data_IF_124864673265
#
_entry.id   IF_124864673265
#
_cell.length_a   1.000
_cell.length_b   1.000
_cell.length_c   1.000
_cell.angle_alpha   90.00
_cell.angle_beta   90.00
_cell.angle_gamma   90.00
#
_symmetry.space_group_name_H-M   'P 1'
#
loop_
_entity.id
_entity.type
_entity.pdbx_description
1 polymer ?
#
# COMPACT_ATOMS: atom_id res chain seq x y z
N UNK A 1 -52.19 -57.13 31.99
CA UNK A 1 -50.68 -57.37 32.46
C UNK A 1 -49.70 -57.53 31.19
N UNK A 2 -49.76 -55.92 31.05
CA UNK A 2 -48.52 -55.24 29.77
C UNK A 2 -48.18 -53.74 29.87
N UNK A 3 -47.58 -54.29 30.95
CA UNK A 3 -46.59 -52.30 31.54
C UNK A 3 -45.28 -52.63 31.61
N UNK A 4 -44.78 -53.70 31.49
CA UNK A 4 -43.06 -53.97 31.83
C UNK A 4 -42.02 -54.29 30.96
N UNK A 5 -42.66 -54.63 29.71
CA UNK A 5 -41.75 -54.87 28.61
C UNK A 5 -41.35 -53.68 27.66
N UNK A 6 -41.73 -52.46 27.49
CA UNK A 6 -41.09 -51.46 26.60
C UNK A 6 -39.85 -50.33 27.19
N UNK A 7 -39.99 -50.70 28.77
CA UNK A 7 -38.53 -49.70 28.79
C UNK A 7 -37.33 -50.26 28.57
N UNK A 8 -37.13 -52.02 28.30
CA UNK A 8 -35.83 -52.52 28.15
C UNK A 8 -35.38 -52.64 27.16
N UNK A 9 -36.39 -52.22 25.82
CA UNK A 9 -35.90 -52.03 24.52
C UNK A 9 -35.18 -50.73 23.79
N UNK A 10 -35.51 -49.77 24.55
CA UNK A 10 -35.16 -48.15 24.39
C UNK A 10 -33.56 -47.98 25.11
N UNK A 11 -33.37 -48.12 26.24
CA UNK A 11 -32.04 -48.78 26.67
C UNK A 11 -31.21 -49.41 25.92
N UNK A 12 -31.65 -50.55 25.51
CA UNK A 12 -30.88 -51.09 24.29
C UNK A 12 -30.32 -50.26 22.56
N UNK A 13 -31.23 -49.46 22.91
CA UNK A 13 -31.06 -48.90 21.22
C UNK A 13 -29.91 -47.68 21.83
N UNK A 14 -30.12 -47.07 23.03
CA UNK A 14 -29.61 -45.95 23.19
C UNK A 14 -27.98 -46.85 23.37
N UNK A 15 -28.00 -47.81 23.80
CA UNK A 15 -26.66 -48.56 24.20
C UNK A 15 -25.85 -48.91 22.92
N UNK A 16 -26.64 -48.91 21.59
CA UNK A 16 -26.14 -49.33 20.42
C UNK A 16 -25.38 -48.46 19.80
N UNK A 17 -26.28 -46.98 19.60
CA UNK A 17 -26.12 -46.06 19.40
C UNK A 17 -24.62 -45.29 19.99
N UNK A 18 -24.02 -45.75 21.10
CA UNK A 18 -23.05 -45.03 21.42
C UNK A 18 -21.57 -45.91 21.33
N UNK A 19 -21.79 -47.00 20.31
CA UNK A 19 -20.50 -47.78 19.75
C UNK A 19 -20.75 -47.41 18.34
N UNK A 20 -20.99 -46.08 17.57
CA UNK A 20 -20.90 -45.28 16.63
C UNK A 20 -19.93 -43.98 16.45
N UNK A 21 -19.44 -43.91 17.96
CA UNK A 21 -19.33 -42.59 18.30
C UNK A 21 -17.82 -42.44 18.19
N UNK A 22 -16.80 -43.62 17.20
CA UNK A 22 -15.82 -43.77 17.50
C UNK A 22 -15.42 -43.91 16.03
N UNK A 23 -16.38 -42.89 15.26
CA UNK A 23 -15.19 -42.87 13.78
C UNK A 23 -14.34 -41.40 14.29
N UNK A 24 -13.24 -41.63 14.41
CA UNK A 24 -12.18 -40.96 13.92
C UNK A 24 -12.77 -40.03 12.91
N UNK A 25 -12.69 -38.87 12.24
CA UNK A 25 -12.91 -37.77 11.29
C UNK A 25 -11.60 -37.61 11.64
N UNK A 26 -10.97 -38.30 10.81
CA UNK A 26 -9.84 -38.09 10.01
C UNK A 26 -10.16 -36.83 9.34
N UNK A 27 -9.56 -35.94 9.95
CA UNK A 27 -9.63 -34.59 9.16
C UNK A 27 -9.07 -35.56 8.01
N UNK A 28 -9.05 -35.20 6.73
CA UNK A 28 -8.71 -34.71 5.16
C UNK A 28 -7.82 -34.05 5.28
N UNK A 29 -6.17 -34.17 5.66
CA UNK A 29 -5.31 -33.28 5.57
C UNK A 29 -5.45 -32.83 4.19
N UNK A 30 -6.25 -31.72 3.80
CA UNK A 30 -6.06 -30.90 2.34
C UNK A 30 -5.23 -30.21 2.11
N UNK A 31 -3.43 -30.71 2.33
CA UNK A 31 -2.62 -30.37 1.99
C UNK A 31 -2.51 -29.02 2.58
N UNK A 32 -0.99 -28.36 2.19
CA UNK A 32 -0.91 -27.18 2.61
C UNK A 32 -1.16 -26.32 1.32
N UNK A 33 -1.85 -25.10 1.33
CA UNK A 33 -1.75 -24.03 -0.20
C UNK A 33 -0.18 -23.09 0.00
N UNK A 34 0.27 -22.92 -0.67
CA UNK A 34 1.76 -23.14 -0.94
C UNK A 34 1.32 -22.30 -2.73
N UNK A 35 2.61 -20.99 -2.60
CA UNK A 35 3.04 -20.80 -4.17
C UNK A 35 4.44 -21.29 -4.22
N UNK A 36 4.83 -21.37 -5.09
CA UNK A 36 6.38 -22.11 -6.03
C UNK A 36 6.37 -20.85 -6.85
N UNK A 37 7.20 -20.75 -6.93
CA UNK A 37 8.02 -20.34 -8.45
C UNK A 37 9.81 -20.88 -8.56
N UNK A 38 9.74 -20.69 -9.98
CA UNK A 38 11.33 -21.47 -10.10
C UNK A 38 12.08 -20.45 -11.31
N UNK A 39 12.70 -19.57 -10.30
CA UNK A 39 13.50 -18.71 -11.41
C UNK A 39 15.07 -19.22 -12.06
N UNK A 40 14.87 -19.62 -13.13
CA UNK A 40 16.11 -19.55 -13.77
C UNK A 40 17.12 -19.01 -14.31
N UNK A 41 17.87 -19.18 -15.01
CA UNK A 41 19.22 -17.91 -15.51
C UNK A 41 18.58 -17.05 -16.43
N UNK A 42 17.80 -16.92 -17.65
CA UNK A 42 16.90 -16.26 -18.46
C UNK A 42 15.92 -16.08 -18.54
N UNK A 43 15.06 -17.14 -17.88
CA UNK A 43 13.86 -16.80 -16.81
C UNK A 43 13.06 -17.50 -16.08
N UNK A 44 11.81 -17.10 -15.88
CA UNK A 44 11.00 -18.13 -15.19
C UNK A 44 10.95 -19.49 -15.23
N UNK A 45 11.14 -20.16 -15.56
CA UNK A 45 11.24 -22.09 -15.50
C UNK A 45 9.82 -22.48 -15.23
N UNK A 46 9.46 -22.48 -14.29
CA UNK A 46 8.00 -22.32 -13.91
C UNK A 46 7.48 -21.68 -12.54
N UNK A 47 6.00 -21.45 -12.34
CA UNK A 47 5.41 -21.78 -11.07
C UNK A 47 3.98 -22.44 -11.05
N UNK A 48 3.93 -22.38 -9.76
CA UNK A 48 2.40 -22.61 -9.45
C UNK A 48 1.27 -21.65 -9.84
N UNK A 49 -0.33 -22.69 -10.12
CA UNK A 49 -1.28 -21.78 -10.22
C UNK A 49 -1.56 -21.09 -8.66
N UNK A 50 -2.51 -20.11 -8.62
CA UNK A 50 -2.87 -19.83 -7.52
C UNK A 50 -3.67 -20.58 -6.29
N UNK A 51 -4.13 -21.66 -6.68
CA UNK A 51 -5.07 -22.42 -5.88
C UNK A 51 -4.02 -23.81 -5.33
N UNK A 52 -2.63 -23.75 -5.92
CA UNK A 52 -1.79 -25.25 -5.90
C UNK A 52 -1.34 -25.57 -4.35
N UNK A 53 -2.08 -26.63 -3.84
CA UNK A 53 -2.02 -27.86 -2.30
C UNK A 53 -1.21 -28.99 -2.67
N UNK A 54 0.13 -28.94 -1.87
CA UNK A 54 0.65 -30.39 -2.03
C UNK A 54 0.47 -31.13 -0.56
N UNK A 55 0.16 -32.03 -0.77
CA UNK A 55 0.45 -33.04 0.82
C UNK A 55 2.02 -33.09 1.03
N UNK A 56 3.02 -32.32 0.37
CA UNK A 56 4.65 -32.62 0.86
C UNK A 56 4.37 -31.66 2.03
N UNK A 57 4.92 -32.22 2.83
CA UNK A 57 5.56 -31.27 4.49
C UNK A 57 6.99 -30.22 4.51
N UNK A 58 7.72 -30.59 3.40
CA UNK A 58 8.87 -29.82 3.05
C UNK A 58 9.32 -29.21 1.64
N UNK A 59 9.93 -27.90 1.96
CA UNK A 59 10.38 -27.49 0.44
C UNK A 59 10.34 -28.46 -1.02
N UNK A 60 11.81 -29.48 -0.42
CA UNK A 60 12.28 -29.49 -1.60
C UNK A 60 11.11 -30.72 -1.87
N UNK A 61 9.97 -30.89 -1.72
CA UNK A 61 8.99 -32.29 -1.44
C UNK A 61 7.98 -31.64 -2.23
N UNK A 62 7.60 -30.55 -2.14
CA UNK A 62 6.70 -29.84 -2.82
C UNK A 62 7.19 -29.18 -4.29
N UNK A 63 8.70 -28.98 -4.43
CA UNK A 63 9.09 -28.36 -5.23
C UNK A 63 9.39 -29.70 -6.88
N UNK A 64 9.71 -30.35 -5.60
CA UNK A 64 10.07 -31.74 -6.74
C UNK A 64 8.77 -31.89 -6.83
N UNK A 65 7.95 -32.04 -6.50
CA UNK A 65 6.29 -33.10 -7.00
C UNK A 65 6.27 -31.64 -7.96
N UNK A 66 5.83 -29.74 -8.06
CA UNK A 66 5.44 -29.35 -9.31
C UNK A 66 6.66 -29.50 -10.04
N UNK A 67 8.17 -29.80 -10.05
CA UNK A 67 8.77 -30.06 -11.51
C UNK A 67 8.32 -31.56 -11.88
N UNK A 68 8.36 -32.47 -11.22
CA UNK A 68 7.78 -33.92 -11.85
C UNK A 68 6.34 -34.06 -12.81
N UNK A 69 5.83 -33.21 -11.65
CA UNK A 69 4.29 -32.95 -12.49
C UNK A 69 4.15 -32.18 -14.02
N UNK A 70 5.42 -31.52 -13.85
CA UNK A 70 5.37 -30.59 -15.42
C UNK A 70 6.40 -30.84 -16.10
N UNK A 71 6.81 -32.31 -15.67
CA UNK A 71 7.84 -32.96 -16.30
C UNK A 71 9.94 -32.44 -16.81
N UNK A 72 9.82 -31.34 -15.72
CA UNK A 72 10.72 -30.20 -16.03
C UNK A 72 12.34 -31.49 -15.06
N UNK A 73 12.89 -31.28 -15.69
CA UNK A 73 14.29 -32.33 -15.06
C UNK A 73 14.88 -31.63 -13.82
N UNK A 74 15.41 -32.29 -12.94
CA UNK A 74 16.01 -31.71 -11.92
C UNK A 74 17.11 -33.10 -11.16
N UNK A 75 18.06 -32.62 -11.41
CA UNK A 75 19.41 -33.46 -10.85
C UNK A 75 19.45 -32.37 -9.01
N UNK A 76 19.66 -34.07 -8.27
CA UNK A 76 19.48 -34.33 -6.87
C UNK A 76 20.56 -34.98 -6.31
N UNK A 77 20.99 -34.19 -5.58
CA UNK A 77 22.25 -35.61 -4.52
C UNK A 77 21.79 -35.04 -2.75
N UNK A 78 22.52 -36.46 -2.37
CA UNK A 78 22.41 -36.56 -1.21
C UNK A 78 23.97 -35.81 -0.34
N UNK A 79 23.75 -34.98 0.75
CA UNK A 79 24.92 -34.72 1.19
C UNK A 79 24.65 -34.95 2.93
N UNK A 80 26.08 -34.70 3.31
CA UNK A 80 25.76 -34.32 4.97
C UNK A 80 25.41 -32.98 6.00
N UNK A 81 24.76 -32.38 4.84
CA UNK A 81 24.50 -30.96 5.06
C UNK A 81 22.93 -30.91 4.28
N UNK A 82 22.34 -32.17 4.01
CA UNK A 82 20.93 -32.04 3.31
C UNK A 82 20.95 -32.32 1.71
N UNK A 83 19.96 -32.31 1.64
CA UNK A 83 19.63 -32.32 -0.14
C UNK A 83 20.24 -31.48 -1.20
N UNK A 84 21.10 -31.48 -1.88
CA UNK A 84 21.66 -30.51 -2.91
C UNK A 84 21.59 -30.49 -3.93
N UNK A 85 20.82 -29.23 -4.93
CA UNK A 85 20.07 -29.57 -6.14
C UNK A 85 21.33 -29.00 -6.89
N UNK A 86 21.93 -29.64 -7.98
CA UNK A 86 22.82 -29.32 -9.27
C UNK A 86 22.60 -28.56 -10.42
N UNK A 87 21.46 -29.09 -10.75
CA UNK A 87 20.60 -29.00 -11.76
C UNK A 87 19.08 -28.70 -12.15
N UNK A 88 18.41 -27.88 -12.57
CA UNK A 88 16.87 -28.01 -13.32
C UNK A 88 16.69 -27.66 -14.41
N UNK A 89 16.19 -27.64 -15.00
CA UNK A 89 15.60 -27.52 -16.42
C UNK A 89 17.07 -27.76 -17.04
N UNK A 90 18.30 -28.41 -17.42
CA UNK A 90 19.31 -28.03 -17.67
C UNK A 90 20.30 -27.57 -17.40
N UNK A 91 19.84 -26.48 -16.41
CA UNK A 91 20.51 -25.15 -15.99
C UNK A 91 21.73 -25.81 -14.88
N UNK A 92 22.48 -25.61 -14.81
CA UNK A 92 23.72 -26.84 -14.10
C UNK A 92 24.30 -25.67 -12.75
N UNK A 93 25.06 -26.11 -11.93
CA UNK A 93 25.18 -25.38 -10.73
C UNK A 93 26.95 -24.73 -11.58
N UNK A 94 27.38 -23.52 -11.27
CA UNK A 94 28.55 -23.09 -11.08
C UNK A 94 28.98 -22.73 -12.89
N UNK A 95 27.74 -22.79 -13.47
CA UNK A 95 27.63 -22.35 -15.06
C UNK A 95 28.49 -21.29 -15.41
N UNK A 96 28.68 -20.34 -14.19
CA UNK A 96 29.62 -19.40 -14.47
C UNK A 96 30.61 -19.11 -13.74
N UNK A 97 31.29 -20.37 -13.64
CA UNK A 97 32.45 -20.55 -13.01
C UNK A 97 32.67 -20.17 -11.28
N UNK A 98 32.01 -20.03 -10.81
CA UNK A 98 31.82 -19.36 -9.23
C UNK A 98 31.25 -20.30 -8.36
N UNK A 99 30.54 -19.56 -7.21
CA UNK A 99 29.80 -20.26 -6.43
C UNK A 99 28.30 -20.36 -6.33
N UNK A 100 27.59 -20.11 -8.06
CA UNK A 100 26.28 -19.62 -8.76
C UNK A 100 25.60 -21.02 -8.39
N UNK A 101 24.91 -21.42 -8.27
CA UNK A 101 23.95 -22.05 -8.37
C UNK A 101 22.55 -22.14 -7.81
N UNK A 102 21.43 -23.18 -7.47
CA UNK A 102 20.40 -23.35 -7.03
C UNK A 102 20.31 -23.01 -5.81
N UNK A 103 19.58 -21.50 -5.30
CA UNK A 103 19.31 -21.19 -4.15
C UNK A 103 17.64 -21.48 -3.75
N UNK A 104 17.53 -20.91 -2.38
CA UNK A 104 15.56 -20.84 -2.03
C UNK A 104 15.66 -19.87 -1.24
N UNK A 105 13.88 -19.34 -1.29
CA UNK A 105 13.59 -18.42 -0.33
C UNK A 105 12.40 -18.47 0.38
N UNK A 106 11.61 -18.56 1.38
CA UNK A 106 10.64 -18.74 1.65
C UNK A 106 9.83 -17.35 2.18
N UNK A 107 9.16 -16.58 1.55
CA UNK A 107 8.30 -15.32 1.91
C UNK A 107 9.10 -14.21 2.27
N UNK A 108 10.53 -13.95 1.19
CA UNK A 108 11.32 -13.01 0.87
C UNK A 108 12.65 -13.18 1.94
N UNK A 109 12.46 -14.31 2.51
CA UNK A 109 13.78 -14.77 3.53
C UNK A 109 14.43 -15.93 3.18
N UNK A 110 16.36 -15.84 3.21
CA UNK A 110 16.68 -17.04 3.61
C UNK A 110 16.80 -17.60 4.44
N UNK A 111 16.76 -19.64 4.06
CA UNK A 111 16.98 -19.57 5.41
C UNK A 111 17.94 -20.33 5.56
N UNK A 112 18.26 -20.40 7.08
CA UNK A 112 19.30 -21.03 7.82
C UNK A 112 19.27 -22.67 7.42
N UNK A 113 19.00 -23.12 7.17
CA UNK A 113 19.09 -24.77 6.50
C UNK A 113 18.61 -25.39 5.19
N UNK A 114 18.43 -26.43 5.25
CA UNK A 114 18.67 -27.29 3.89
C UNK A 114 17.14 -27.35 3.21
N UNK A 115 17.05 -27.11 2.31
CA UNK A 115 15.88 -26.99 1.08
C UNK A 115 14.75 -28.39 1.82
N UNK A 116 15.53 -29.60 1.84
CA UNK A 116 14.90 -30.56 2.72
C UNK A 116 14.43 -30.94 4.06
N UNK A 117 15.08 -29.92 4.85
CA UNK A 117 14.62 -29.93 6.09
C UNK A 117 13.71 -28.37 6.80
N UNK A 118 13.53 -27.86 5.69
CA UNK A 118 12.26 -26.44 5.66
C UNK A 118 11.37 -27.48 5.85
N UNK A 119 10.58 -26.88 6.82
CA UNK A 119 9.17 -27.03 6.64
C UNK A 119 8.10 -26.54 6.20
N UNK A 120 7.39 -26.57 5.98
CA UNK A 120 6.31 -25.44 4.24
C UNK A 120 5.25 -25.56 5.55
N UNK A 121 4.67 -24.50 5.59
CA UNK A 121 2.82 -23.71 6.37
C UNK A 121 2.14 -23.70 5.10
N UNK A 122 0.91 -23.59 5.27
CA UNK A 122 -0.39 -22.90 4.55
C UNK A 122 0.26 -21.20 4.66
N UNK A 123 0.03 -21.06 3.03
CA UNK A 123 0.16 -19.84 2.75
C UNK A 123 1.72 -19.65 2.24
N UNK A 124 2.81 -20.66 2.62
CA UNK A 124 4.01 -20.30 1.91
C UNK A 124 4.23 -19.67 0.71
N UNK A 125 5.27 -18.90 0.31
CA UNK A 125 5.72 -17.99 -0.88
C UNK A 125 7.28 -18.54 -1.02
N UNK A 126 7.20 -19.43 -1.56
CA UNK A 126 8.62 -19.84 -1.76
C UNK A 126 8.75 -19.73 -3.35
N UNK A 127 10.47 -19.39 -3.20
CA UNK A 127 11.14 -19.67 -4.89
C UNK A 127 12.28 -19.91 -4.28
N UNK A 128 12.31 -21.02 -5.93
CA UNK A 128 13.50 -21.32 -6.37
C UNK A 128 14.71 -21.01 -6.68
N UNK A 129 15.35 -20.29 -7.34
CA UNK A 129 15.96 -19.53 -7.75
C UNK A 129 17.59 -20.00 -8.33
N UNK A 130 18.30 -19.44 -9.51
CA UNK A 130 19.59 -19.66 -9.71
C UNK A 130 20.16 -17.90 -9.68
N UNK A 131 21.37 -18.43 -8.82
CA UNK A 131 22.04 -17.22 -8.34
C UNK A 131 23.11 -17.71 -7.42
N UNK A 132 23.51 -16.40 -7.06
CA UNK A 132 24.85 -16.47 -6.04
C UNK A 132 24.38 -15.79 -4.72
N UNK A 133 24.59 -16.05 -3.40
CA UNK A 133 24.79 -15.60 -2.11
C UNK A 133 25.88 -14.48 -2.34
N UNK A 134 24.78 -13.21 -2.22
CA UNK A 134 25.58 -11.92 -1.96
C UNK A 134 26.56 -12.03 -1.04
N UNK A 135 27.67 -11.44 -1.65
CA UNK A 135 29.22 -11.49 -1.20
C UNK A 135 30.25 -10.81 -1.45
N UNK A 136 31.27 -9.89 -1.03
CA UNK A 136 32.01 -9.14 -0.78
C UNK A 136 31.87 -7.89 -0.10
N UNK A 137 32.26 -6.57 -1.06
CA UNK A 137 32.13 -5.46 -0.42
C UNK A 137 32.55 -4.54 -1.59
N UNK A 138 32.04 -3.41 -1.45
CA UNK A 138 32.14 -1.74 -2.50
C UNK A 138 31.94 -2.46 -3.86
N UNK A 139 33.51 -2.44 -4.42
CA UNK A 139 32.93 -2.62 -6.16
C UNK A 139 33.55 -4.36 -6.50
N UNK A 140 33.57 -5.13 -5.19
CA UNK A 140 33.29 -6.62 -5.38
C UNK A 140 32.17 -6.97 -4.77
N UNK A 141 31.11 -6.53 -5.22
CA UNK A 141 29.95 -7.18 -4.41
C UNK A 141 29.15 -7.65 -5.60
N UNK A 142 29.14 -9.21 -5.29
CA UNK A 142 28.75 -10.40 -6.20
C UNK A 142 27.28 -10.86 -5.42
N UNK A 143 26.41 -11.23 -7.01
CA UNK A 143 25.61 -12.14 -5.93
C UNK A 143 24.19 -11.66 -6.48
N UNK A 144 22.85 -12.37 -6.06
CA UNK A 144 21.69 -12.10 -6.36
C UNK A 144 20.82 -11.44 -5.49
N UNK A 145 20.36 -10.43 -5.38
CA UNK A 145 19.69 -9.69 -4.10
C UNK A 145 18.47 -10.40 -4.30
N UNK A 146 17.64 -10.46 -3.12
CA UNK A 146 16.20 -10.21 -2.54
C UNK A 146 15.06 -9.11 -3.26
N UNK A 147 14.69 -8.75 -3.87
CA UNK A 147 14.30 -7.41 -3.75
C UNK A 147 13.36 -7.26 -3.13
N UNK A 148 13.30 -6.01 -2.30
CA UNK A 148 12.06 -4.98 -1.76
C UNK A 148 11.57 -3.75 -2.86
N UNK A 149 10.07 -4.24 -3.36
CA UNK A 149 9.58 -3.48 -4.53
C UNK A 149 8.73 -2.50 -3.40
N UNK A 150 9.27 -1.23 -3.39
CA UNK A 150 7.70 -0.36 -2.94
C UNK A 150 7.08 0.52 -3.81
N UNK A 151 5.87 0.63 -3.84
CA UNK A 151 4.88 1.93 -4.90
C UNK A 151 4.74 2.79 -4.13
N UNK A 152 4.36 3.76 -4.51
CA UNK A 152 4.20 5.58 -3.87
C UNK A 152 2.47 5.21 -3.72
N UNK A 153 1.91 4.21 -4.77
CA UNK A 153 0.47 4.21 -4.59
C UNK A 153 0.53 2.56 -5.12
N UNK A 154 -0.77 1.99 -4.38
CA UNK A 154 -0.86 0.76 -4.74
C UNK A 154 -2.23 0.65 -5.71
N UNK A 155 -3.17 1.21 -5.55
CA UNK A 155 -3.88 2.29 -6.74
C UNK A 155 -3.79 3.49 -7.20
N UNK A 156 -3.74 3.60 -8.33
CA UNK A 156 -3.11 4.78 -9.09
C UNK A 156 -4.81 4.86 -10.39
N UNK A 157 -4.51 6.21 -10.54
CA UNK A 157 -5.59 6.97 -11.65
C UNK A 157 -5.07 6.91 -12.83
N UNK A 158 -5.89 5.99 -14.31
CA UNK A 158 -5.60 6.14 -15.12
C UNK A 158 -4.69 6.91 -15.76
N UNK A 159 -3.58 6.54 -16.46
CA UNK A 159 -2.43 7.97 -16.72
C UNK A 159 -1.47 8.33 -15.74
N UNK A 160 -1.84 8.68 -15.14
CA UNK A 160 -0.87 9.06 -14.26
C UNK A 160 0.44 8.24 -13.77
N UNK A 161 0.98 9.22 -13.49
CA UNK A 161 2.82 8.66 -12.92
C UNK A 161 2.17 8.24 -11.40
N UNK A 162 3.31 7.29 -11.26
CA UNK A 162 3.24 6.57 -9.71
C UNK A 162 4.83 5.97 -9.77
N UNK A 163 5.88 6.19 -8.74
CA UNK A 163 6.92 5.66 -8.41
C UNK A 163 6.97 4.30 -7.45
N UNK A 164 7.91 3.48 -8.48
CA UNK A 164 8.33 1.98 -8.15
C UNK A 164 9.94 2.59 -7.57
N UNK A 165 10.17 1.80 -6.16
CA UNK A 165 11.39 2.09 -5.77
C UNK A 165 11.59 0.84 -5.50
N UNK A 166 13.08 -0.01 -5.71
CA UNK A 166 13.51 -1.03 -6.13
C UNK A 166 14.95 -1.16 -4.98
N UNK A 167 15.05 -1.56 -3.75
CA UNK A 167 16.36 -1.71 -2.74
C UNK A 167 16.10 -3.16 -2.29
N UNK A 168 17.36 -3.45 -1.86
CA UNK A 168 17.67 -4.57 -0.93
C UNK A 168 18.52 -4.77 0.47
N UNK A 169 18.39 -5.56 1.07
CA UNK A 169 18.94 -5.64 2.10
C UNK A 169 19.86 -7.09 2.41
N UNK A 170 21.00 -6.60 2.32
CA UNK A 170 21.92 -7.63 2.59
C UNK A 170 23.33 -7.12 3.65
N UNK A 171 23.52 -9.09 4.11
CA UNK A 171 24.80 -8.61 5.78
C UNK A 171 26.16 -8.56 4.65
N UNK A 172 26.38 -7.34 5.20
CA UNK A 172 28.19 -7.14 5.16
C UNK A 172 28.95 -7.78 6.02
N UNK A 173 29.64 -8.70 5.56
CA UNK A 173 30.48 -10.06 6.84
C UNK A 173 31.63 -9.23 6.41
N UNK A 174 31.89 -8.22 5.90
CA UNK A 174 33.26 -7.70 6.49
C UNK A 174 32.82 -5.97 7.10
N UNK A 175 31.59 -5.65 7.17
CA UNK A 175 31.48 -4.63 7.86
C UNK A 175 30.77 -5.52 9.49
N UNK A 176 30.24 -6.57 9.65
CA UNK A 176 29.38 -6.82 10.44
C UNK A 176 27.91 -6.36 10.64
N UNK A 177 27.32 -5.98 9.82
CA UNK A 177 26.59 -5.03 9.85
C UNK A 177 25.51 -5.10 8.41
N UNK A 178 24.01 -5.21 8.68
CA UNK A 178 23.07 -4.90 7.53
C UNK A 178 23.48 -4.23 6.56
N UNK A 179 23.42 -3.98 5.26
CA UNK A 179 23.80 -2.94 4.31
C UNK A 179 22.13 -2.93 3.53
N UNK A 180 21.73 -2.12 3.46
CA UNK A 180 20.32 -1.66 2.56
C UNK A 180 21.27 -0.79 1.23
N UNK A 181 20.60 -1.77 -0.06
CA UNK A 181 21.01 -0.67 -1.50
C UNK A 181 19.88 -0.77 -2.42
N UNK A 182 19.96 0.33 -3.08
CA UNK A 182 19.60 1.01 -4.02
C UNK A 182 19.60 0.48 -5.39
N UNK A 183 18.82 0.01 -5.99
CA UNK A 183 19.33 -1.15 -7.46
C UNK A 183 18.72 -0.21 -8.49
N UNK A 184 19.95 0.43 -8.94
CA UNK A 184 19.99 0.87 -10.20
C UNK A 184 19.91 -0.03 -11.32
N UNK A 185 19.13 0.81 -12.80
CA UNK A 185 18.73 -0.29 -13.98
C UNK A 185 17.84 -1.28 -13.77
N UNK A 186 17.04 -1.48 -12.83
CA UNK A 186 15.76 -2.46 -12.52
C UNK A 186 15.39 -2.29 -13.73
N UNK A 187 14.98 -3.33 -14.76
CA UNK A 187 13.93 -3.27 -15.60
C UNK A 187 12.14 -3.31 -14.84
N UNK A 188 11.44 -2.62 -15.21
CA UNK A 188 10.30 -2.53 -14.45
C UNK A 188 9.12 -2.43 -15.87
N UNK A 189 8.44 -3.49 -15.96
CA UNK A 189 7.87 -3.75 -16.92
C UNK A 189 6.28 -3.51 -16.89
N UNK A 190 5.45 -2.88 -17.39
CA UNK A 190 4.03 -2.41 -17.70
C UNK A 190 3.68 -2.85 -18.51
N UNK A 191 2.89 -4.07 -18.96
CA UNK A 191 1.84 -4.00 -20.02
C UNK A 191 2.98 -4.05 -21.28
N UNK A 192 3.29 -3.38 -22.33
CA UNK A 192 3.94 -3.35 -23.62
C UNK A 192 5.08 -2.38 -23.12
N UNK A 193 5.12 -1.58 -21.96
CA UNK A 193 6.45 -0.78 -21.38
C UNK A 193 6.98 -1.25 -20.85
N UNK A 194 8.44 -0.51 -20.55
CA UNK A 194 9.89 -0.81 -20.26
C UNK A 194 10.21 0.48 -19.14
N UNK A 195 10.40 0.61 -18.07
CA UNK A 195 10.77 1.49 -17.10
C UNK A 195 12.12 0.97 -16.39
N UNK A 196 13.11 2.13 -16.13
CA UNK A 196 14.23 1.60 -15.43
C UNK A 196 14.48 2.57 -14.06
N UNK A 197 14.87 1.64 -13.29
CA UNK A 197 15.54 2.47 -11.78
C UNK A 197 16.42 2.99 -12.25
N UNK A 198 16.26 4.43 -11.39
CA UNK A 198 17.73 5.50 -11.32
C UNK A 198 19.08 4.97 -10.35
N UNK A 199 19.53 5.85 -9.97
CA UNK A 199 20.64 6.08 -9.05
C UNK A 199 20.17 6.04 -7.55
N UNK A 200 18.77 6.25 -7.60
CA UNK A 200 18.11 5.67 -6.54
C UNK A 200 17.33 4.70 -5.93
N UNK A 201 17.36 3.75 -7.10
CA UNK A 201 16.51 2.63 -7.20
C UNK A 201 15.12 2.95 -6.99
N UNK A 202 14.75 4.19 -7.84
CA UNK A 202 13.76 4.66 -8.26
C UNK A 202 12.95 4.91 -9.86
N UNK A 203 11.93 4.28 -10.20
CA UNK A 203 11.53 4.42 -11.44
C UNK A 203 9.95 4.81 -11.80
N UNK A 204 10.30 6.09 -12.14
CA UNK A 204 8.36 6.68 -12.67
C UNK A 204 8.47 5.79 -14.20
N UNK A 205 6.80 5.58 -13.22
CA UNK A 205 5.75 4.40 -14.32
C UNK A 205 4.84 5.36 -14.17
N UNK A 206 4.08 5.23 -15.80
CA UNK A 206 2.85 5.48 -16.50
C UNK A 206 1.64 4.91 -16.12
N UNK A 207 0.70 4.46 -15.58
CA UNK A 207 -0.53 4.14 -15.57
C UNK A 207 -1.30 3.48 -16.87
N UNK A 208 -1.77 2.41 -17.34
CA UNK A 208 -2.01 2.13 -18.19
C UNK A 208 -3.56 2.99 -18.20
N UNK A 209 -4.31 3.36 -19.80
CA UNK A 209 -5.48 4.34 -19.93
C UNK A 209 -7.01 3.15 -19.42
N UNK A 210 -6.48 1.91 -19.51
CA UNK A 210 -7.81 0.84 -19.50
C UNK A 210 -7.59 0.44 -17.94
N UNK A 211 -8.60 0.79 -17.35
CA UNK A 211 -8.95 0.27 -15.63
C UNK A 211 -8.82 -0.99 -15.71
N UNK A 212 -8.29 -1.30 -14.52
CA UNK A 212 -8.37 -2.61 -13.75
C UNK A 212 -6.92 -3.17 -13.26
N UNK A 213 -6.94 -4.63 -13.14
CA UNK A 213 -5.78 -4.81 -12.19
C UNK A 213 -4.70 -5.48 -12.61
N UNK A 214 -3.33 -4.75 -13.00
CA UNK A 214 -2.24 -4.79 -13.23
C UNK A 214 -1.13 -5.40 -12.75
N UNK A 215 0.22 -6.16 -13.37
CA UNK A 215 0.86 -6.60 -12.24
C UNK A 215 2.61 -6.27 -13.46
N UNK A 216 3.12 -5.40 -12.50
CA UNK A 216 4.74 -5.13 -12.49
C UNK A 216 5.40 -6.24 -12.98
N UNK A 217 6.53 -6.40 -13.65
CA UNK A 217 7.32 -7.77 -13.81
C UNK A 217 8.86 -6.34 -13.63
N UNK A 218 9.24 -6.91 -12.31
CA UNK A 218 10.94 -6.34 -11.77
C UNK A 218 11.86 -7.28 -12.25
N UNK A 219 12.76 -6.91 -12.95
CA UNK A 219 13.78 -7.89 -12.94
C UNK A 219 14.90 -7.20 -13.03
N UNK A 220 16.15 -7.63 -13.38
CA UNK A 220 17.57 -7.28 -13.47
C UNK A 220 18.57 -8.39 -13.97
N UNK A 221 18.54 -8.92 -15.58
CA UNK A 221 18.90 -10.11 -16.24
C UNK A 221 20.54 -9.81 -16.53
N UNK A 222 21.54 -9.83 -16.19
CA UNK A 222 22.81 -9.80 -16.91
C UNK A 222 23.01 -10.73 -18.44
N UNK A 223 23.82 -9.92 -19.09
CA UNK A 223 24.11 -10.52 -19.98
C UNK A 223 25.64 -11.84 -20.13
N UNK A 224 25.45 -12.99 -20.00
CA UNK A 224 26.27 -13.89 -19.91
C UNK A 224 26.42 -14.01 -18.22
N UNK A 225 25.94 -14.12 -17.60
CA UNK A 225 25.45 -13.68 -16.33
C UNK A 225 24.13 -14.33 -15.59
N UNK A 226 24.36 -14.74 -14.23
CA UNK A 226 22.96 -14.96 -13.86
C UNK A 226 22.33 -13.21 -13.16
N UNK A 227 21.00 -13.35 -13.04
CA UNK A 227 20.07 -11.96 -12.69
C UNK A 227 20.90 -11.34 -11.11
N UNK A 228 20.85 -10.58 -11.42
CA UNK A 228 21.45 -9.68 -10.25
C UNK A 228 20.12 -9.48 -8.95
N UNK A 229 18.31 -9.33 -9.69
CA UNK A 229 17.71 -9.65 -8.32
C UNK A 229 16.93 -10.98 -8.70
N UNK A 230 16.33 -11.41 -7.75
CA UNK A 230 15.22 -12.31 -7.82
C UNK A 230 14.43 -11.45 -8.46
N UNK A 231 13.72 -12.06 -9.64
CA UNK A 231 12.85 -11.67 -10.32
C UNK A 231 11.28 -11.34 -9.80
N UNK A 232 10.82 -10.59 -9.89
CA UNK A 232 9.28 -10.75 -8.72
C UNK A 232 8.42 -10.07 -9.32
N UNK A 233 6.88 -9.62 -8.95
CA UNK A 233 6.04 -9.19 -9.14
C UNK A 233 5.57 -7.93 -8.76
N UNK A 234 4.97 -7.15 -8.90
CA UNK A 234 3.88 -6.25 -8.13
C UNK A 234 2.26 -5.57 -8.51
N UNK A 235 1.68 -6.09 -7.74
CA UNK A 235 0.40 -6.10 -8.35
C UNK A 235 0.08 -4.41 -8.14
N UNK A 236 -1.11 -3.46 -8.99
CA UNK A 236 -1.52 -2.22 -8.64
C UNK A 236 -3.36 -2.57 -9.15
N UNK A 237 -3.69 -1.57 -8.93
CA UNK A 237 -4.97 -1.32 -9.37
C UNK A 237 -4.96 0.07 -10.39
N UNK A 238 -5.57 -0.21 -11.86
CA UNK A 238 -5.76 1.16 -12.25
C UNK A 238 -7.49 1.56 -12.12
N UNK A 239 -7.94 2.09 -11.51
CA UNK A 239 -8.96 3.32 -11.55
C UNK A 239 -9.83 4.49 -12.34
N UNK A 240 -10.89 5.00 -12.29
CA UNK A 240 -10.68 6.11 -13.33
C UNK A 240 -10.23 7.25 -12.66
N UNK A 241 -9.68 7.58 -13.82
CA UNK A 241 -9.24 9.30 -13.01
C UNK A 241 -10.35 10.26 -12.66
N UNK A 242 -10.06 10.70 -11.36
CA UNK A 242 -11.16 11.36 -10.77
C UNK A 242 -10.63 13.19 -11.68
N UNK A 243 -11.57 13.61 -12.34
CA UNK A 243 -11.31 14.69 -13.03
C UNK A 243 -12.42 15.42 -12.05
N UNK A 244 -11.20 16.06 -10.91
CA UNK A 244 -11.55 17.38 -10.25
C UNK A 244 -12.58 18.44 -11.05
N UNK A 245 -12.19 18.47 -12.09
CA UNK A 245 -13.22 19.66 -13.12
C UNK A 245 -15.17 19.27 -13.31
N UNK A 246 -15.04 17.64 -12.59
CA UNK A 246 -16.35 18.02 -12.49
C UNK A 246 -17.25 17.73 -11.25
N UNK A 247 -15.97 18.39 -10.79
CA UNK A 247 -17.15 19.11 -9.03
C UNK A 247 -17.58 20.25 -9.85
N UNK A 248 -19.01 20.59 -9.58
CA UNK A 248 -19.96 21.67 -9.75
C UNK A 248 -20.17 22.23 -8.67
N UNK A 249 -20.16 21.67 -7.11
CA UNK A 249 -20.22 22.49 -6.13
C UNK A 249 -19.11 23.42 -5.28
N UNK A 250 -19.90 24.34 -5.35
CA UNK A 250 -19.05 25.80 -5.08
C UNK A 250 -18.98 25.64 -3.57
N UNK A 251 -17.80 25.92 -3.21
CA UNK A 251 -16.88 25.90 -1.37
C UNK A 251 -18.48 26.49 -0.58
N UNK A 252 -19.01 26.31 0.48
CA UNK A 252 -19.85 27.13 1.31
C UNK A 252 -18.63 27.77 2.55
N UNK A 253 -19.30 28.80 2.16
CA UNK A 253 -18.46 30.16 3.07
C UNK A 253 -19.63 30.44 4.37
N UNK A 254 -18.78 29.66 6.22
CA UNK A 254 -19.52 29.86 7.22
C UNK A 254 -18.82 31.13 7.83
N UNK A 255 -19.68 32.09 8.82
CA UNK A 255 -18.84 33.67 9.17
C UNK A 255 -19.58 33.12 10.42
N UNK A 256 -18.82 33.50 11.20
CA UNK A 256 -19.13 33.83 12.43
C UNK A 256 -18.89 34.73 13.57
N UNK A 257 -19.51 35.68 14.46
CA UNK A 257 -19.29 36.97 14.74
C UNK A 257 -19.62 38.22 13.96
N UNK A 258 -20.35 38.22 12.60
CA UNK A 258 -20.53 39.42 11.93
C UNK A 258 -22.23 39.09 11.33
N UNK A 259 -22.51 40.31 11.47
CA UNK A 259 -24.58 40.05 11.53
C UNK A 259 -24.09 41.17 9.77
N UNK A 260 -24.58 41.26 8.92
CA UNK A 260 -24.94 42.44 8.02
C UNK A 260 -25.91 43.58 8.64
N UNK A 261 -25.48 44.95 8.68
CA UNK A 261 -25.82 46.34 8.67
C UNK A 261 -25.36 46.26 10.58
N UNK A 262 -24.67 45.53 10.94
CA UNK A 262 -24.31 45.60 12.14
C UNK A 262 -23.59 46.99 12.59
N UNK A 263 -24.47 47.74 13.71
CA UNK A 263 -23.49 49.08 14.20
C UNK A 263 -22.78 48.79 15.27
N UNK A 264 -21.58 49.12 15.19
CA UNK A 264 -20.55 48.73 16.04
C UNK A 264 -19.88 50.22 16.75
N UNK A 265 -19.52 50.07 18.44
CA UNK A 265 -19.69 51.12 18.87
C UNK A 265 -17.44 50.94 19.18
N UNK A 266 -17.09 49.62 18.59
CA UNK A 266 -15.58 49.51 18.95
C UNK A 266 -15.07 49.46 17.53
N UNK A 267 -13.75 49.72 17.58
CA UNK A 267 -12.77 50.00 16.22
C UNK A 267 -12.61 48.62 15.52
N UNK A 268 -12.42 48.01 16.34
CA UNK A 268 -12.48 45.95 16.23
C UNK A 268 -13.72 45.25 15.87
N UNK A 269 -13.46 45.00 15.05
CA UNK A 269 -14.58 43.75 14.83
C UNK A 269 -13.77 42.27 14.70
N UNK A 270 -13.67 41.33 15.66
CA UNK A 270 -13.12 40.17 15.20
C UNK A 270 -14.43 39.03 15.16
N UNK A 271 -13.82 37.90 14.01
CA UNK A 271 -14.60 36.94 13.02
C UNK A 271 -14.14 36.22 12.74
N UNK A 272 -14.71 34.71 12.87
CA UNK A 272 -14.45 33.31 12.21
C UNK A 272 -14.93 33.42 10.64
N UNK A 273 -13.92 32.99 9.61
CA UNK A 273 -14.28 32.37 8.74
C UNK A 273 -13.57 30.74 8.49
N UNK A 274 -15.06 29.77 8.23
CA UNK A 274 -14.71 28.68 7.84
C UNK A 274 -15.09 28.14 6.55
N UNK A 275 -14.38 27.58 5.55
CA UNK A 275 -14.68 27.37 4.55
C UNK A 275 -15.28 25.46 4.43
N UNK A 276 -16.22 25.10 4.02
CA UNK A 276 -16.86 23.92 4.40
C UNK A 276 -17.16 23.24 2.67
N UNK A 277 -17.49 22.42 2.43
CA UNK A 277 -18.03 21.56 1.51
C UNK A 277 -17.85 21.23 0.42
N UNK A 278 -16.65 20.67 0.37
CA UNK A 278 -16.13 19.81 -0.57
C UNK A 278 -14.94 18.77 -0.47
N UNK A 279 -14.54 18.43 -1.68
CA UNK A 279 -13.84 17.05 -1.56
C UNK A 279 -12.51 17.51 -0.91
N UNK A 280 -12.18 18.79 -1.14
CA UNK A 280 -10.72 19.16 -1.06
C UNK A 280 -10.58 20.20 0.55
N UNK A 281 -9.13 19.04 1.60
CA UNK A 281 -9.73 19.45 2.38
C UNK A 281 -9.06 21.03 3.26
N UNK A 282 -8.50 21.58 2.40
CA UNK A 282 -7.71 22.97 2.41
C UNK A 282 -8.11 24.17 1.39
N UNK A 283 -9.34 24.38 0.96
CA UNK A 283 -9.37 26.01 1.26
C UNK A 283 -9.45 27.16 1.86
N UNK A 284 -8.35 28.13 1.68
CA UNK A 284 -7.86 29.51 2.08
C UNK A 284 -8.58 30.31 1.36
N UNK A 285 -9.72 30.88 1.96
CA UNK A 285 -10.19 32.13 1.22
C UNK A 285 -9.25 33.73 1.60
N UNK A 286 -10.28 34.58 0.59
CA UNK A 286 -9.20 35.49 0.80
C UNK A 286 -10.49 36.67 1.56
N UNK A 287 -10.02 37.53 2.69
CA UNK A 287 -10.97 37.89 3.15
C UNK A 287 -10.08 39.59 2.96
N UNK A 288 -11.50 40.66 2.79
CA UNK A 288 -10.88 42.10 2.31
C UNK A 288 -11.95 43.13 3.28
N UNK A 289 -11.21 43.97 3.77
CA UNK A 289 -11.76 44.96 4.39
C UNK A 289 -11.75 46.22 3.31
N UNK A 290 -12.84 46.83 3.19
CA UNK A 290 -13.05 47.94 2.55
C UNK A 290 -12.20 48.09 0.78
N UNK A 291 -11.97 46.56 0.49
CA UNK A 291 -10.89 46.61 -0.91
C UNK A 291 -9.90 45.76 -0.37
N UNK A 292 -9.10 46.50 0.85
CA UNK A 292 -7.52 45.25 0.70
C UNK A 292 -7.83 44.09 2.00
N UNK A 293 -6.80 43.35 1.44
CA UNK A 293 -6.63 42.15 2.31
C UNK A 293 -6.37 41.99 3.31
N UNK A 294 -7.07 41.15 4.44
CA UNK A 294 -6.37 41.08 5.68
C UNK A 294 -6.07 39.60 5.87
N UNK A 295 -5.03 39.50 6.61
CA UNK A 295 -5.07 37.96 7.12
C UNK A 295 -5.18 37.52 8.51
N UNK A 296 -5.89 36.49 8.47
CA UNK A 296 -6.55 35.29 9.88
C UNK A 296 -5.02 34.39 10.38
N UNK A 297 -5.79 33.84 10.98
CA UNK A 297 -4.54 32.83 11.87
C UNK A 297 -5.90 31.62 11.92
N UNK A 298 -5.56 30.36 11.62
CA UNK A 298 -6.66 29.45 12.03
C UNK A 298 -8.17 29.63 11.62
N UNK A 299 -8.30 30.77 10.27
CA UNK A 299 -9.43 30.85 10.21
C UNK A 299 -10.36 32.41 11.55
N UNK A 300 -9.58 32.62 12.41
CA UNK A 300 -9.49 33.88 13.13
C UNK A 300 -9.21 35.26 12.35
N UNK A 301 -10.19 35.93 12.11
CA UNK A 301 -9.87 37.31 11.61
C UNK A 301 -10.01 38.44 12.73
N UNK A 302 -9.30 39.55 12.38
CA UNK A 302 -9.73 40.80 12.95
C UNK A 302 -9.71 42.03 12.24
N UNK A 303 -10.60 42.73 12.15
CA UNK A 303 -10.83 44.10 11.09
C UNK A 303 -10.31 45.09 11.74
N UNK A 304 -9.89 46.02 11.32
CA UNK A 304 -9.62 47.55 12.18
C UNK A 304 -10.62 48.67 11.22
N UNK A 305 -12.23 48.54 11.78
CA UNK A 305 -12.98 49.29 11.19
C UNK A 305 -12.33 51.31 11.33
N UNK A 306 -13.21 51.93 9.80
CA UNK A 306 -13.35 53.05 9.85
C UNK A 306 -14.32 53.61 10.13
N UNK A 307 -14.15 55.33 11.04
CA UNK A 307 -15.89 55.29 11.23
C UNK A 307 -16.75 55.85 9.91
N UNK A 308 -17.93 55.23 10.13
CA UNK A 308 -18.66 55.43 8.66
C UNK A 308 -19.19 53.56 8.19
N UNK A 309 -19.19 53.24 7.12
CA UNK A 309 -19.53 51.81 6.45
C UNK A 309 -18.35 51.58 6.45
N UNK A 310 -17.71 50.16 6.60
CA UNK A 310 -17.42 49.60 6.30
C UNK A 310 -17.66 47.96 5.38
N UNK A 311 -17.12 47.59 4.82
CA UNK A 311 -17.79 46.30 4.07
C UNK A 311 -16.02 45.01 3.99
N UNK A 312 -16.71 44.07 4.55
CA UNK A 312 -15.71 42.65 4.48
C UNK A 312 -16.45 41.67 3.32
N UNK A 313 -15.78 41.90 2.48
CA UNK A 313 -15.94 40.59 1.73
C UNK A 313 -15.28 39.35 1.74
N UNK A 314 -15.12 38.53 1.56
CA UNK A 314 -14.80 37.12 1.68
C UNK A 314 -15.33 36.18 0.40
N UNK A 315 -14.07 35.95 -0.61
CA UNK A 315 -14.13 35.06 -1.49
C UNK A 315 -13.37 33.71 -1.23
N UNK A 316 -14.01 32.43 -1.80
CA UNK A 316 -13.44 30.72 -1.09
C UNK A 316 -13.68 30.52 -3.40
N UNK A 317 -12.27 29.74 -3.61
CA UNK A 317 -12.30 28.95 -4.80
C UNK A 317 -11.88 27.85 -4.66
N UNK A 318 -12.53 26.70 -5.29
CA UNK A 318 -11.69 25.71 -5.02
C UNK A 318 -10.16 24.73 -6.28
N UNK A 319 -9.99 23.40 -6.15
CA UNK A 319 -9.39 23.43 -7.29
C UNK A 319 -10.28 23.43 -8.45
N UNK A 320 -11.32 23.23 -8.62
CA UNK A 320 -12.21 23.10 -9.59
C UNK A 320 -12.59 24.15 -10.12
N UNK A 321 -12.60 25.42 -9.43
CA UNK A 321 -12.85 26.59 -10.34
C UNK A 321 -13.55 27.41 -9.53
N UNK A 322 -15.11 26.27 -8.97
CA UNK A 322 -16.37 26.72 -8.09
C UNK A 322 -15.63 27.71 -7.21
N UNK A 323 -16.82 29.12 -7.01
CA UNK A 323 -16.88 30.09 -6.30
C UNK A 323 -17.71 30.30 -5.68
N UNK A 324 -17.42 31.00 -4.15
CA UNK A 324 -18.28 31.54 -3.64
C UNK A 324 -17.78 32.93 -2.65
N UNK A 325 -18.91 33.98 -2.70
CA UNK A 325 -18.56 34.65 -2.19
C UNK A 325 -19.75 35.02 -1.05
N UNK A 326 -19.11 36.13 0.16
CA UNK A 326 -20.21 36.26 0.72
C UNK A 326 -19.44 38.07 1.67
N UNK A 327 -20.50 38.93 1.80
CA UNK A 327 -20.47 40.41 2.02
C UNK A 327 -21.34 40.80 3.10
N UNK A 328 -20.49 41.47 4.66
CA UNK A 328 -20.79 42.59 5.41
C UNK A 328 -20.44 43.46 5.13
N UNK A 329 -21.84 44.29 5.67
CA UNK A 329 -21.77 45.92 5.76
C UNK A 329 -21.84 45.65 7.14
N UNK A 330 -20.64 47.02 8.01
CA UNK A 330 -20.47 46.78 9.46
C UNK A 330 -20.93 48.51 9.43
N UNK A 331 -21.17 49.40 10.35
CA UNK A 331 -21.06 50.72 10.61
C UNK A 331 -20.39 50.89 11.99
N UNK A 332 -19.31 51.58 12.25
CA UNK A 332 -18.48 52.13 13.27
C UNK A 332 -18.84 52.99 13.70
N UNK A 333 -19.61 53.48 14.36
CA UNK A 333 -19.55 55.11 15.03
C UNK A 333 -18.60 55.23 16.57
N UNK A 334 -18.40 56.72 16.63
CA UNK A 334 -17.53 56.67 17.94
C UNK A 334 -18.71 56.81 18.85
N UNK A 335 -18.93 57.08 20.16
CA UNK A 335 -19.21 56.80 21.34
C UNK A 335 -19.95 58.65 21.58
N UNK A 336 -19.00 59.37 20.89
CA UNK A 336 -18.97 60.69 20.98
C UNK A 336 -20.40 61.43 20.11
N UNK A 337 -21.07 60.44 19.17
CA UNK A 337 -22.23 60.68 18.17
C UNK A 337 -23.45 60.38 18.24
N UNK A 338 -23.88 59.79 19.89
CA UNK A 338 -25.19 59.62 20.40
C UNK A 338 -25.75 60.86 20.61
N UNK A 339 -26.77 61.43 19.69
CA UNK A 339 -27.71 62.61 20.55
C UNK A 339 -28.20 62.01 21.61
N UNK A 340 -27.65 63.13 23.14
CA UNK A 340 -28.39 62.97 24.08
C UNK A 340 -29.72 62.95 24.34
N UNK A 341 -30.48 62.22 23.09
CA UNK A 341 -32.10 61.86 23.75
C UNK A 341 -32.57 60.83 23.76
N UNK A 342 -32.03 59.88 24.56
CA UNK A 342 -32.30 58.65 24.53
C UNK A 342 -31.72 57.94 25.78
N UNK A 343 -31.98 59.17 26.40
CA UNK A 343 -30.86 58.78 27.90
C UNK A 343 -32.65 59.11 28.91
N UNK A 344 -33.91 58.93 28.52
CA UNK A 344 -35.00 58.90 29.34
C UNK A 344 -36.35 57.74 28.59
N UNK A 345 -36.36 56.69 28.88
CA UNK A 345 -37.33 56.04 30.08
C UNK A 345 -37.09 54.91 29.72
N UNK A 346 -36.78 53.91 30.96
CA UNK A 346 -36.87 53.11 31.80
C UNK A 346 -36.53 53.03 33.00
N UNK A 347 -36.77 53.80 33.92
CA UNK A 347 -36.59 53.62 35.29
C UNK A 347 -38.16 53.30 35.44
N UNK A 348 -38.41 53.16 36.75
CA UNK A 348 -39.80 52.56 37.26
C UNK A 348 -40.52 51.79 36.30
N UNK A 349 -40.61 50.53 36.05
CA UNK A 349 -41.36 50.10 37.03
C UNK A 349 -41.21 48.92 38.06
N UNK A 350 -41.66 48.36 38.88
CA UNK A 350 -41.29 47.54 39.98
C UNK A 350 -41.31 46.09 39.49
#
# INVERSE_FOLDING_TARGET
MFRKKICSALLLICLLLNMFTGMSVFAVDEGRQVSIRVEGINSTITKTDGNYRTQKTTVYGAVYELLKNKDIPIVVSDSGYGKYISSINGEEEATFGGYDGWMFIVNNETPDRSIDSYEINDGDNIVVYYGEFPSGSGESLHGTYIPTVELSKDTVEAGAEFTVTVTSTYYDWDKDQEVNVKIKDVEVGLCDKTYYTDEHGEAIVTAPADLGNYSLSISLDRADSYPLIVRTTRDITVVETVDETDDTKAPVIVVEGLVNGLVVAEKEADFKVTVTGNADENIVPVVKLNGNVITGTNGDYKAELIVGQNIISIEAMDAAGNKSDITYKLIYRTVADIPAKEHLAKSLDY
#
